data_IF_525509835361
#
_entry.id   IF_525509835361
#
_cell.length_a   1.000
_cell.length_b   1.000
_cell.length_c   1.000
_cell.angle_alpha   90.00
_cell.angle_beta   90.00
_cell.angle_gamma   90.00
#
_symmetry.space_group_name_H-M   'P 1'
#
loop_
_entity.id
_entity.type
_entity.pdbx_description
1 polymer ?
#
# COMPACT_ATOMS: atom_id res chain seq x y z
N UNK A 1 10.41 16.72 2.97
CA UNK A 1 10.56 15.83 2.05
C UNK A 1 11.13 15.58 1.33
N UNK A 2 11.71 14.28 1.52
CA UNK A 2 13.13 13.83 0.71
C UNK A 2 13.11 13.60 -0.34
N UNK A 3 11.74 13.34 -1.21
CA UNK A 3 11.56 12.30 -2.79
C UNK A 3 10.21 13.09 -3.41
N UNK A 4 10.34 12.88 -5.11
CA UNK A 4 9.54 13.47 -5.30
C UNK A 4 8.12 12.78 -5.98
N UNK A 5 7.70 11.98 -4.93
CA UNK A 5 6.88 11.02 -5.17
C UNK A 5 5.25 11.56 -4.84
N UNK A 6 5.52 12.39 -4.54
CA UNK A 6 4.27 13.30 -3.96
C UNK A 6 4.04 15.23 -4.66
N UNK A 7 5.33 15.03 -5.91
CA UNK A 7 4.85 16.52 -6.41
C UNK A 7 3.56 15.99 -7.61
N UNK A 8 3.07 17.34 -7.54
CA UNK A 8 3.28 18.49 -6.99
C UNK A 8 2.78 18.90 -5.92
N UNK A 9 1.96 18.06 -5.07
CA UNK A 9 0.99 18.59 -3.55
C UNK A 9 2.61 18.81 -2.62
N UNK A 10 3.32 18.09 -2.97
CA UNK A 10 4.60 18.37 -1.72
C UNK A 10 6.00 18.53 -2.78
N UNK A 11 6.94 18.84 -2.30
CA UNK A 11 8.27 19.17 -3.31
C UNK A 11 9.23 18.48 -2.05
N UNK A 12 10.46 17.89 -3.10
CA UNK A 12 11.72 18.01 -1.91
C UNK A 12 11.93 19.24 -1.50
N UNK A 13 12.33 18.86 -0.04
CA UNK A 13 12.31 20.20 0.93
C UNK A 13 11.59 20.67 1.47
N UNK A 14 10.38 20.80 1.24
CA UNK A 14 9.21 21.02 1.98
C UNK A 14 9.19 20.73 3.56
N UNK A 15 8.87 21.70 4.50
CA UNK A 15 8.51 21.05 5.81
C UNK A 15 7.08 20.61 5.90
N UNK A 16 6.91 20.16 6.42
CA UNK A 16 5.11 19.79 6.53
C UNK A 16 4.32 19.55 7.82
N UNK A 17 3.67 20.25 8.11
CA UNK A 17 2.87 19.77 9.70
C UNK A 17 1.90 18.88 9.19
N UNK A 18 2.15 17.60 10.10
CA UNK A 18 0.98 16.76 10.27
C UNK A 18 0.13 16.58 11.44
N UNK A 19 -1.66 17.16 11.25
CA UNK A 19 -2.21 16.93 11.98
C UNK A 19 -2.47 15.32 12.16
N UNK A 20 -1.87 15.58 13.48
CA UNK A 20 -2.48 13.76 13.87
C UNK A 20 -4.22 13.63 14.91
N UNK A 21 -4.31 14.68 15.38
CA UNK A 21 -5.48 14.96 15.53
C UNK A 21 -7.04 14.25 14.56
N UNK A 22 -6.57 13.96 13.50
CA UNK A 22 -7.79 14.00 12.34
C UNK A 22 -7.87 11.85 12.34
N UNK A 23 -6.95 11.68 12.64
CA UNK A 23 -6.63 10.03 12.65
C UNK A 23 -6.52 9.90 13.71
N UNK A 24 -6.69 10.01 14.80
CA UNK A 24 -5.68 9.74 16.12
C UNK A 24 -4.60 9.89 16.53
N UNK A 25 -4.36 10.35 17.52
CA UNK A 25 -2.86 10.67 17.57
C UNK A 25 -2.13 8.76 18.22
N UNK A 26 -1.12 8.70 17.76
CA UNK A 26 -0.94 7.21 18.46
C UNK A 26 -0.04 7.62 19.84
N UNK A 27 0.20 7.08 21.08
CA UNK A 27 0.60 7.08 22.12
C UNK A 27 1.68 5.81 22.72
N UNK A 28 2.33 5.99 22.93
CA UNK A 28 3.29 5.09 23.35
C UNK A 28 3.08 4.83 24.54
N UNK A 29 3.84 3.49 25.11
CA UNK A 29 3.94 3.38 26.57
C UNK A 29 5.08 3.87 27.05
N UNK A 30 6.17 3.56 26.48
CA UNK A 30 7.51 4.12 26.61
C UNK A 30 8.07 4.87 25.79
N UNK A 31 8.79 6.07 25.95
CA UNK A 31 10.19 6.69 25.53
C UNK A 31 11.47 5.70 24.50
N UNK A 32 11.80 5.00 25.12
CA UNK A 32 12.89 4.35 24.46
C UNK A 32 12.18 3.30 23.52
N UNK A 33 12.85 3.58 22.12
CA UNK A 33 12.93 2.85 20.66
C UNK A 33 13.92 2.32 20.32
N UNK A 34 13.64 1.07 20.85
CA UNK A 34 15.25 0.04 20.72
C UNK A 34 14.26 -0.74 19.19
N UNK A 35 14.95 -0.98 18.75
CA UNK A 35 14.33 -1.94 17.50
C UNK A 35 13.76 -3.54 17.98
N UNK A 36 14.52 -3.86 19.14
CA UNK A 36 14.39 -5.35 19.47
C UNK A 36 13.15 -5.33 20.68
N UNK A 37 12.80 -4.41 20.87
CA UNK A 37 11.22 -4.31 21.65
C UNK A 37 9.64 -4.05 20.98
N UNK A 38 8.67 -4.83 21.44
CA UNK A 38 7.77 -4.52 21.00
C UNK A 38 7.10 -3.41 21.37
N UNK A 39 7.35 -2.37 20.50
CA UNK A 39 6.42 -0.61 21.04
C UNK A 39 5.19 -0.95 21.64
N UNK A 40 4.31 -1.22 22.59
CA UNK A 40 3.23 -1.60 22.76
C UNK A 40 2.79 0.41 23.00
N UNK A 41 1.55 0.34 22.05
CA UNK A 41 1.38 1.99 21.80
C UNK A 41 -0.62 1.67 22.03
N UNK A 42 -1.09 2.82 22.25
CA UNK A 42 -2.61 2.69 21.62
C UNK A 42 -2.68 3.83 20.79
N UNK A 43 -3.66 3.94 19.99
CA UNK A 43 -4.27 5.13 18.95
C UNK A 43 -5.69 5.53 19.82
N UNK A 44 -5.58 6.87 20.24
CA UNK A 44 -6.46 7.79 20.37
C UNK A 44 -7.59 7.61 19.61
N UNK A 45 -8.74 8.01 19.99
CA UNK A 45 -10.36 8.56 18.61
C UNK A 45 -9.59 9.54 17.91
N UNK A 46 -9.72 9.52 16.72
CA UNK A 46 -9.47 10.66 15.57
C UNK A 46 -11.00 11.52 15.63
N UNK A 47 -10.57 12.38 14.98
CA UNK A 47 -12.03 13.11 14.33
C UNK A 47 -12.68 12.80 13.85
N UNK A 48 -11.74 11.96 12.30
CA UNK A 48 -12.39 11.61 11.39
C UNK A 48 -11.20 10.17 11.23
N UNK A 49 -12.00 9.11 9.85
CA UNK A 49 -11.51 8.42 9.39
C UNK A 49 -10.59 9.02 8.40
N UNK A 50 -9.45 8.35 7.89
CA UNK A 50 -8.74 8.39 6.31
C UNK A 50 -10.04 8.01 5.07
N UNK A 51 -9.74 9.16 4.30
CA UNK A 51 -10.68 8.89 3.24
C UNK A 51 -9.60 8.87 2.18
N UNK A 52 -10.00 8.47 0.71
CA UNK A 52 -9.57 8.79 -0.92
C UNK A 52 -9.20 10.01 -0.90
N UNK A 53 -7.97 10.50 -1.58
CA UNK A 53 -7.07 11.96 -1.84
C UNK A 53 -6.58 12.62 -0.66
N UNK A 54 -7.09 11.78 1.11
CA UNK A 54 -6.23 12.50 2.24
C UNK A 54 -4.83 12.44 2.00
N UNK A 55 -3.62 13.11 2.30
CA UNK A 55 -2.20 13.07 1.97
C UNK A 55 -2.09 12.33 3.30
N UNK A 56 -1.33 11.33 3.44
CA UNK A 56 -1.32 10.22 4.98
C UNK A 56 0.15 10.22 5.67
N UNK A 57 0.54 10.65 6.34
CA UNK A 57 1.91 10.18 7.38
C UNK A 57 1.69 9.20 7.62
N UNK A 58 2.45 7.93 7.32
CA UNK A 58 2.67 6.29 8.34
C UNK A 58 4.13 5.66 7.99
N UNK A 59 4.25 5.00 9.20
CA UNK A 59 5.58 4.04 9.28
C UNK A 59 5.28 3.41 7.82
N UNK A 60 6.70 3.51 7.42
CA UNK A 60 7.13 2.09 6.56
C UNK A 60 6.87 0.68 7.05
N UNK A 61 6.02 0.46 6.03
CA UNK A 61 5.78 -1.32 6.51
C UNK A 61 6.64 -2.19 6.17
N UNK A 62 8.26 -1.69 5.43
CA UNK A 62 8.83 -3.10 5.52
C UNK A 62 10.21 -2.49 6.18
N UNK A 63 11.20 -3.05 6.53
CA UNK A 63 12.51 -2.87 6.79
C UNK A 63 13.33 -2.91 5.45
N UNK A 64 14.97 -3.64 5.87
CA UNK A 64 15.73 -3.53 4.75
C UNK A 64 15.19 -4.83 4.40
N UNK A 65 14.56 -5.79 4.87
CA UNK A 65 14.03 -7.08 3.75
C UNK A 65 12.37 -6.64 3.37
N UNK A 66 12.33 -6.68 2.29
CA UNK A 66 10.80 -6.36 1.58
C UNK A 66 10.03 -7.84 0.89
N UNK A 67 10.58 -8.29 1.76
CA UNK A 67 9.76 -9.86 2.25
C UNK A 67 8.82 -10.13 3.44
N UNK A 68 9.28 -8.84 4.50
CA UNK A 68 7.93 -9.03 5.08
C UNK A 68 7.97 -7.69 5.63
N UNK A 69 6.46 -7.40 6.68
CA UNK A 69 5.78 -6.06 7.08
C UNK A 69 6.52 -6.06 8.57
N UNK A 70 6.92 -4.97 8.46
CA UNK A 70 7.84 -4.47 9.34
C UNK A 70 7.77 -3.40 10.06
N UNK A 71 7.40 -2.72 11.74
CA UNK A 71 7.09 -1.48 11.92
C UNK A 71 8.65 -0.84 12.45
N UNK A 72 8.83 0.37 11.66
CA UNK A 72 10.11 1.28 11.58
C UNK A 72 9.00 2.44 12.07
N UNK A 73 9.82 2.86 13.23
CA UNK A 73 9.22 4.00 13.79
C UNK A 73 10.17 5.15 13.53
N UNK A 74 11.45 5.50 13.33
CA UNK A 74 12.09 6.01 12.69
C UNK A 74 12.00 6.99 10.99
N UNK A 75 11.20 5.81 9.96
CA UNK A 75 11.17 5.38 8.54
C UNK A 75 9.65 6.14 8.71
N UNK A 76 9.43 7.13 8.01
CA UNK A 76 7.68 7.82 7.89
C UNK A 76 7.84 7.90 6.05
N UNK A 77 6.37 7.59 5.81
CA UNK A 77 6.34 8.02 4.51
C UNK A 77 5.04 9.13 4.92
N UNK A 78 5.00 9.90 3.17
CA UNK A 78 3.94 11.03 3.01
C UNK A 78 3.37 10.58 1.48
N UNK A 79 2.06 9.78 1.46
CA UNK A 79 1.70 9.39 0.18
C UNK A 79 0.06 9.88 0.60
N UNK A 80 -0.42 9.58 -1.17
CA UNK A 80 -2.09 9.81 -0.95
C UNK A 80 -2.40 8.78 -1.19
N UNK A 81 -4.02 8.62 -0.55
CA UNK A 81 -4.43 7.38 -0.22
C UNK A 81 -5.37 7.18 -1.34
N UNK A 82 -5.45 6.30 -2.20
CA UNK A 82 -6.53 5.91 -3.58
C UNK A 82 -7.07 4.86 -3.65
N UNK A 83 -7.38 3.89 -2.11
CA UNK A 83 -8.30 3.54 -1.56
C UNK A 83 -8.34 2.96 -0.27
N UNK A 84 -9.49 2.32 0.07
CA UNK A 84 -9.80 2.13 1.40
C UNK A 84 -10.54 0.73 1.41
N UNK A 85 -10.35 0.22 3.05
CA UNK A 85 -11.14 -0.98 3.00
C UNK A 85 -11.85 -1.73 1.86
N UNK A 86 -12.24 -2.62 1.88
CA UNK A 86 -13.34 -2.81 0.66
C UNK A 86 -13.33 -1.97 -0.47
N UNK A 87 -12.53 -1.58 -1.12
CA UNK A 87 -12.40 -1.09 -1.72
C UNK A 87 -11.35 -1.62 -3.23
N UNK A 88 -12.38 -1.49 -4.74
CA UNK A 88 -10.92 -2.36 -6.16
C UNK A 88 -10.52 -1.26 -6.34
N UNK A 89 -8.94 -0.91 -6.46
CA UNK A 89 -8.60 -0.32 -7.19
C UNK A 89 -7.82 -0.18 -8.57
N UNK A 90 -7.36 0.62 -9.46
CA UNK A 90 -7.34 -0.11 -10.76
C UNK A 90 -5.99 1.88 -11.26
N UNK A 91 -5.28 1.02 -12.29
CA UNK A 91 -5.04 2.32 -13.14
C UNK A 91 -5.20 1.66 -14.60
N UNK A 92 -6.49 2.83 -15.15
CA UNK A 92 -6.54 2.73 -16.82
C UNK A 92 -5.78 3.54 -17.35
N UNK A 93 -5.23 3.43 -18.65
CA UNK A 93 -4.48 4.10 -18.94
C UNK A 93 -3.50 5.88 -18.06
N UNK A 94 -3.15 5.32 -17.36
CA UNK A 94 -2.36 6.23 -16.49
C UNK A 94 -3.22 7.11 -15.22
N UNK A 95 -4.89 6.65 -15.48
CA UNK A 95 -5.52 7.18 -14.19
C UNK A 95 -5.93 6.00 -13.19
N UNK A 96 -6.32 6.96 -12.34
CA UNK A 96 -6.46 5.83 -11.37
C UNK A 96 -7.85 6.01 -10.95
N UNK A 97 -8.04 4.69 -11.13
CA UNK A 97 -9.98 4.47 -10.92
C UNK A 97 -9.66 3.22 -9.24
N UNK A 98 -11.22 4.13 -8.76
CA UNK A 98 -11.60 3.48 -7.33
C UNK A 98 -13.40 2.69 -7.94
N UNK A 99 -13.66 1.57 -7.54
CA UNK A 99 -15.09 1.23 -7.70
C UNK A 99 -15.67 1.88 -7.01
N UNK A 100 -15.74 2.74 -5.69
CA UNK A 100 -16.62 3.25 -4.85
C UNK A 100 -16.39 5.00 -5.01
N UNK A 101 -15.16 5.28 -4.96
CA UNK A 101 -14.80 6.54 -5.39
C UNK A 101 -15.00 7.20 -6.46
N UNK A 102 -16.10 8.24 -7.11
CA UNK A 102 -16.31 8.51 -8.12
C UNK A 102 -15.37 9.72 -8.85
N UNK A 103 -14.80 11.02 -7.77
CA UNK A 103 -14.26 11.20 -8.05
C UNK A 103 -12.30 11.37 -8.55
N UNK A 104 -12.12 12.65 -9.22
CA UNK A 104 -10.46 12.46 -9.34
C UNK A 104 -9.68 11.86 -8.25
N UNK A 105 -8.54 10.82 -8.62
CA UNK A 105 -8.03 10.63 -7.63
C UNK A 105 -6.51 11.04 -7.82
N UNK A 106 -6.05 11.79 -7.08
CA UNK A 106 -4.86 12.65 -7.49
C UNK A 106 -4.54 13.95 -8.03
N UNK A 107 -3.83 13.97 -8.73
CA UNK A 107 -3.32 14.89 -9.89
C UNK A 107 -3.78 14.48 -11.17
N UNK A 108 -5.02 15.10 -11.41
CA UNK A 108 -5.74 14.52 -13.39
C UNK A 108 -4.55 15.32 -14.12
N UNK A 109 -3.76 15.72 -13.75
CA UNK A 109 -2.53 17.27 -14.84
C UNK A 109 -1.72 16.24 -14.85
N UNK A 110 -0.99 15.54 -14.17
CA UNK A 110 0.23 14.74 -13.99
C UNK A 110 -0.18 13.07 -14.62
N UNK A 111 -1.35 12.94 -14.49
CA UNK A 111 -1.95 11.54 -14.67
C UNK A 111 -2.59 11.76 -16.13
N UNK A 112 -2.85 12.66 -16.48
CA UNK A 112 -2.52 13.19 -18.33
C UNK A 112 -1.51 13.34 -19.19
N UNK A 113 -0.65 14.08 -18.30
CA UNK A 113 1.03 13.89 -18.90
C UNK A 113 1.18 12.29 -19.00
N UNK A 114 0.99 11.63 -18.42
CA UNK A 114 1.75 10.00 -18.19
C UNK A 114 0.57 9.36 -19.17
N UNK A 115 -0.45 9.79 -19.71
CA UNK A 115 -1.08 9.18 -20.23
C UNK A 115 -0.81 9.13 -21.78
N UNK A 116 0.10 11.03 -21.88
CA UNK A 116 -0.01 11.33 -23.43
C UNK A 116 1.10 10.71 -24.00
N UNK A 117 2.34 10.17 -22.89
CA UNK A 117 3.35 9.65 -23.19
C UNK A 117 3.23 8.45 -23.75
N UNK A 118 3.81 7.76 -25.32
CA UNK A 118 3.85 6.14 -25.17
C UNK A 118 4.87 5.24 -25.00
N UNK A 119 4.24 4.19 -24.66
CA UNK A 119 4.44 3.69 -24.00
C UNK A 119 6.39 2.98 -24.16
N UNK A 120 6.40 3.25 -25.49
CA UNK A 120 7.17 2.91 -26.10
C UNK A 120 8.72 4.20 -25.97
N UNK A 121 8.37 5.23 -25.20
CA UNK A 121 8.90 6.00 -24.94
C UNK A 121 9.09 6.21 -23.15
N UNK A 122 9.14 5.46 -22.61
CA UNK A 122 8.83 4.98 -21.02
C UNK A 122 9.97 3.84 -20.85
N UNK A 123 11.13 4.14 -20.35
CA UNK A 123 11.99 3.14 -19.63
C UNK A 123 11.66 1.93 -19.36
N UNK A 124 11.80 0.98 -19.76
CA UNK A 124 11.25 -0.58 -19.16
C UNK A 124 11.30 -0.44 -17.43
N UNK A 125 12.21 -0.07 -17.16
CA UNK A 125 12.13 0.09 -15.24
C UNK A 125 11.18 1.23 -14.62
N UNK A 126 10.89 2.54 -15.78
CA UNK A 126 9.74 3.32 -15.15
C UNK A 126 8.38 2.79 -15.31
N UNK A 127 8.09 1.97 -16.39
CA UNK A 127 7.23 1.89 -16.89
C UNK A 127 6.90 0.32 -16.16
N UNK A 128 7.67 -0.51 -15.72
CA UNK A 128 6.68 -1.23 -15.03
C UNK A 128 7.87 -1.30 -13.35
N UNK A 129 7.85 -0.23 -12.98
CA UNK A 129 7.76 0.43 -11.62
C UNK A 129 6.77 0.25 -10.50
N UNK A 130 5.94 -0.94 -10.56
CA UNK A 130 5.39 -1.47 -9.57
C UNK A 130 5.89 -2.62 -8.96
N UNK A 131 5.50 -3.01 -7.91
CA UNK A 131 6.40 -3.75 -6.95
C UNK A 131 5.88 -5.23 -7.05
N UNK A 132 5.09 -5.27 -8.10
CA UNK A 132 4.24 -6.53 -8.70
C UNK A 132 5.47 -7.54 -9.23
N UNK A 133 5.14 -9.23 -9.76
CA UNK A 133 5.72 -9.35 -10.83
C UNK A 133 4.86 -9.52 -11.99
N UNK A 134 5.72 -8.47 -13.22
CA UNK A 134 5.30 -7.58 -14.40
C UNK A 134 4.82 -8.96 -15.43
N UNK A 135 5.26 -10.23 -15.47
CA UNK A 135 5.51 -11.58 -16.09
C UNK A 135 4.25 -12.02 -15.50
N UNK A 136 3.16 -12.33 -14.21
CA UNK A 136 2.43 -12.82 -14.04
C UNK A 136 0.70 -11.86 -13.74
N UNK A 137 1.06 -10.27 -13.89
CA UNK A 137 0.09 -9.55 -13.89
C UNK A 137 -0.21 -8.63 -15.51
N UNK A 138 1.17 -8.92 -16.02
CA UNK A 138 1.26 -7.56 -17.20
C UNK A 138 0.90 -6.24 -16.75
N UNK A 139 1.23 -5.77 -15.60
CA UNK A 139 0.94 -4.48 -14.68
C UNK A 139 2.47 -3.47 -15.00
N UNK A 140 1.39 -2.27 -15.31
CA UNK A 140 2.42 -1.20 -15.39
C UNK A 140 1.98 0.27 -14.66
N UNK A 141 2.80 1.04 -15.17
CA UNK A 141 1.96 2.39 -13.85
C UNK A 141 1.47 2.91 -14.73
N UNK A 142 0.87 2.85 -16.13
CA UNK A 142 -0.42 3.20 -16.80
C UNK A 142 -1.49 2.35 -16.52
N UNK A 143 -1.13 0.97 -16.52
CA UNK A 143 -2.12 -0.24 -16.44
C UNK A 143 -1.96 -1.47 -15.10
N UNK A 144 -3.28 -1.28 -14.58
CA UNK A 144 -2.75 -1.93 -12.95
C UNK A 144 -4.26 -2.02 -13.05
N UNK A 145 -4.27 -3.68 -12.27
CA UNK A 145 -5.45 -4.28 -11.27
C UNK A 145 -6.25 -4.77 -12.44
N UNK A 146 -7.90 -5.21 -11.41
CA UNK A 146 -8.42 -4.66 -10.40
C UNK A 146 -7.55 -5.48 -9.39
N UNK A 147 -7.16 -4.40 -8.19
CA UNK A 147 -6.35 -4.76 -6.66
C UNK A 147 -7.76 -4.71 -5.96
N UNK A 148 -7.82 -5.49 -4.81
CA UNK A 148 -8.72 -5.44 -4.08
C UNK A 148 -8.50 -5.29 -2.85
N UNK A 149 -8.47 -3.94 -2.14
CA UNK A 149 -8.73 -3.50 -0.70
C UNK A 149 -9.34 -4.76 0.35
N UNK A 150 -8.67 -5.41 0.90
CA UNK A 150 -9.27 -6.76 2.07
C UNK A 150 -9.98 -5.68 3.50
N UNK A 151 -11.30 -5.15 3.92
CA UNK A 151 -11.36 -5.16 5.05
C UNK A 151 -11.77 -5.46 6.52
N UNK A 152 -11.53 -5.86 7.30
CA UNK A 152 -11.52 -6.66 8.10
C UNK A 152 -12.88 -7.24 8.21
N UNK A 153 -13.10 -8.58 8.21
CA UNK A 153 -14.31 -9.55 8.19
C UNK A 153 -14.25 -10.11 6.62
N UNK A 154 -13.95 -9.31 5.95
CA UNK A 154 -13.88 -10.04 4.42
C UNK A 154 -13.45 -11.46 4.35
N UNK A 155 -13.96 -12.31 3.31
CA UNK A 155 -13.57 -13.70 3.03
C UNK A 155 -12.85 -13.67 1.52
N UNK A 156 -11.61 -13.69 1.65
CA UNK A 156 -10.29 -13.65 0.22
C UNK A 156 -10.14 -14.93 -0.13
N UNK A 157 -10.70 -14.65 -1.27
CA UNK A 157 -10.22 -16.43 -1.92
C UNK A 157 -8.58 -16.14 -2.40
N UNK A 158 -7.92 -17.28 -1.57
CA UNK A 158 -6.50 -17.28 -2.22
C UNK A 158 -5.90 -18.29 -2.88
N UNK A 159 -5.79 -17.83 -4.28
CA UNK A 159 -5.25 -18.79 -5.35
C UNK A 159 -3.75 -18.35 -5.77
N UNK A 160 -3.04 -18.97 -6.36
CA UNK A 160 -1.69 -18.44 -7.05
C UNK A 160 -1.36 -17.65 -7.67
N UNK A 161 -1.75 -16.83 -8.04
CA UNK A 161 -2.16 -15.98 -8.95
C UNK A 161 -2.39 -14.70 -7.94
N UNK A 162 -3.23 -14.76 -6.83
CA UNK A 162 -3.47 -13.09 -5.57
C UNK A 162 -2.06 -13.80 -4.20
N UNK A 163 -1.59 -14.51 -5.09
CA UNK A 163 -0.74 -15.07 -3.41
C UNK A 163 0.21 -14.04 -3.01
N UNK A 164 0.85 -13.80 -4.06
CA UNK A 164 1.93 -12.46 -3.97
C UNK A 164 1.16 -11.06 -3.48
N UNK A 165 -0.03 -10.71 -4.07
CA UNK A 165 -0.87 -9.50 -3.88
C UNK A 165 -1.12 -9.87 -1.79
N UNK A 166 -1.43 -10.42 -1.51
CA UNK A 166 -1.81 -10.92 -0.03
C UNK A 166 -1.12 -11.60 0.79
N UNK A 167 0.09 -11.62 -0.12
CA UNK A 167 1.10 -13.34 1.27
C UNK A 167 1.26 -12.67 2.23
N UNK A 168 2.12 -11.36 2.35
CA UNK A 168 3.06 -10.58 3.43
C UNK A 168 2.02 -9.79 4.52
N UNK A 169 0.35 -9.53 4.04
CA UNK A 169 -0.63 -9.43 5.07
C UNK A 169 -1.07 -10.35 5.53
N UNK A 170 -0.82 -11.41 5.08
CA UNK A 170 -1.51 -12.84 5.86
C UNK A 170 -0.60 -13.30 6.91
N UNK A 171 0.71 -13.27 6.61
CA UNK A 171 2.04 -13.29 7.03
C UNK A 171 2.17 -12.76 8.28
N UNK A 172 2.10 -11.39 7.91
CA UNK A 172 1.91 -10.49 9.58
C UNK A 172 0.65 -10.35 10.42
N UNK A 173 -0.14 -10.74 9.83
CA UNK A 173 -1.50 -10.88 10.45
C UNK A 173 -1.51 -12.09 11.52
N UNK A 174 -1.30 -13.29 10.57
CA UNK A 174 -1.30 -14.38 11.57
C UNK A 174 0.25 -14.74 12.73
N UNK A 175 1.14 -14.05 11.71
CA UNK A 175 2.68 -14.67 12.10
C UNK A 175 3.13 -15.83 11.60
N UNK A 176 2.53 -16.73 10.68
CA UNK A 176 3.13 -17.76 9.97
C UNK A 176 3.72 -17.62 8.63
N UNK A 177 3.85 -18.70 8.13
CA UNK A 177 4.59 -18.69 6.43
C UNK A 177 3.60 -19.03 5.59
N UNK A 178 3.41 -18.40 4.40
CA UNK A 178 2.47 -18.73 3.65
C UNK A 178 3.16 -19.10 2.52
N UNK A 179 3.01 -20.28 1.79
CA UNK A 179 3.69 -20.84 0.88
C UNK A 179 2.74 -21.28 -0.66
N UNK A 180 3.54 -21.50 -1.62
CA UNK A 180 2.26 -21.64 -2.88
C UNK A 180 3.76 -22.72 -3.50
N UNK A 181 2.78 -23.87 -3.42
CA UNK A 181 3.96 -25.02 -4.27
C UNK A 181 2.69 -25.62 -5.52
N UNK A 182 3.04 -25.53 -6.49
CA UNK A 182 2.26 -26.07 -7.84
C UNK A 182 0.57 -25.83 -7.40
N UNK A 183 0.43 -24.38 -7.44
CA UNK A 183 -0.82 -23.84 -7.00
C UNK A 183 -1.30 -23.90 -5.64
N UNK A 184 -1.20 -24.69 -4.87
CA UNK A 184 -1.69 -25.16 -3.63
C UNK A 184 -1.18 -24.38 -2.61
N UNK A 185 -1.60 -23.75 -1.70
CA UNK A 185 -1.76 -22.76 -0.76
C UNK A 185 -1.27 -23.29 0.44
N UNK A 186 -0.38 -22.91 1.42
CA UNK A 186 -0.30 -23.54 2.68
C UNK A 186 0.33 -22.51 3.78
N UNK A 187 -0.21 -22.05 4.42
CA UNK A 187 -0.28 -21.53 5.82
C UNK A 187 0.20 -22.37 6.56
N UNK A 188 1.74 -22.50 7.16
CA UNK A 188 2.25 -23.45 8.40
C UNK A 188 2.09 -24.85 8.08
N UNK A 189 2.61 -25.19 6.85
CA UNK A 189 1.84 -26.41 6.14
C UNK A 189 0.42 -27.13 6.11
N UNK A 190 -0.47 -26.39 6.77
CA UNK A 190 -1.68 -26.40 6.36
C UNK A 190 -2.42 -26.27 4.79
N UNK A 191 -3.25 -26.54 4.31
CA UNK A 191 -3.62 -26.30 3.15
C UNK A 191 -4.51 -25.31 3.19
N UNK A 192 -4.76 -24.09 2.67
CA UNK A 192 -5.49 -23.11 2.81
C UNK A 192 -6.03 -22.14 0.94
N UNK A 193 -7.25 -22.36 0.87
CA UNK A 193 -7.85 -21.59 -0.10
C UNK A 193 -8.50 -20.33 0.05
N UNK A 194 -8.76 -19.67 1.30
CA UNK A 194 -9.55 -18.68 1.82
C UNK A 194 -8.71 -18.20 3.08
N UNK A 195 -8.35 -16.55 3.30
CA UNK A 195 -8.37 -16.05 4.27
C UNK A 195 -9.28 -14.78 4.61
N UNK A 196 -10.30 -14.73 6.40
CA UNK A 196 -10.41 -13.86 6.66
C UNK A 196 -9.55 -13.11 7.77
#
# INVERSE_FOLDING_TARGET
VPSESMMPALLPGDRILVNKLLAGSRIYSKLEFRQDVPLRSFRMPGLRGVRVNDVVVFNAPHGYDRDRIEFRINYVYAKRCVGMPGDSIAIRNGYFCNNRYKGVIGDAVQQGRLAAIPDSLLPPNVLRALPFDDRRYGWTIKNMGPLYIPRAGDRVELDSLNYELYRLVVEYETGGALTCDRNLLRLDGEAISTYE
#
